data_IF_852607387709
#
_entry.id   IF_852607387709
#
_cell.length_a   1.000
_cell.length_b   1.000
_cell.length_c   1.000
_cell.angle_alpha   90.00
_cell.angle_beta   90.00
_cell.angle_gamma   90.00
#
_symmetry.space_group_name_H-M   'P 1'
#
loop_
_entity.id
_entity.type
_entity.pdbx_description
1 polymer ?
#
# COMPACT_ATOMS: atom_id res chain seq x y z
N UNK A 1 1.92 -41.87 29.21
CA UNK A 1 2.95 -41.64 28.11
C UNK A 1 2.16 -40.78 27.15
N UNK A 2 2.59 -39.68 26.69
CA UNK A 2 1.87 -38.33 25.80
C UNK A 2 2.64 -38.20 24.59
N UNK A 3 2.39 -38.89 23.67
CA UNK A 3 2.88 -39.03 22.35
C UNK A 3 2.99 -37.59 21.64
N UNK A 4 4.23 -36.78 21.60
CA UNK A 4 4.59 -35.91 21.18
C UNK A 4 3.55 -35.27 19.67
N UNK A 5 2.51 -34.98 19.46
CA UNK A 5 2.05 -34.89 18.22
C UNK A 5 3.31 -34.25 17.13
N UNK A 6 3.28 -34.55 16.15
CA UNK A 6 4.88 -33.98 15.24
C UNK A 6 4.35 -32.48 15.04
N UNK A 7 5.79 -32.25 15.13
CA UNK A 7 5.70 -30.98 14.20
C UNK A 7 5.45 -31.50 12.74
N UNK A 8 4.22 -31.14 12.28
CA UNK A 8 4.25 -31.05 10.62
C UNK A 8 4.80 -30.10 10.61
N UNK A 9 6.06 -30.24 9.07
CA UNK A 9 6.52 -29.57 8.08
C UNK A 9 5.61 -28.26 7.93
N UNK A 10 5.62 -27.40 8.53
CA UNK A 10 5.11 -26.38 7.89
C UNK A 10 5.74 -25.46 6.70
N UNK A 11 5.67 -26.58 5.57
CA UNK A 11 6.66 -25.49 4.07
C UNK A 11 5.97 -24.11 4.04
N UNK A 12 4.32 -24.38 4.08
CA UNK A 12 3.75 -23.14 3.57
C UNK A 12 2.30 -22.46 4.66
N UNK A 13 2.56 -21.08 4.24
CA UNK A 13 1.88 -19.89 5.14
C UNK A 13 0.14 -20.60 4.66
N UNK A 14 -0.11 -20.65 5.42
CA UNK A 14 -2.32 -20.68 5.08
C UNK A 14 -2.79 -19.98 4.34
N UNK A 15 -2.97 -20.08 3.04
CA UNK A 15 -3.80 -19.23 2.25
C UNK A 15 -4.90 -19.87 1.33
N UNK A 16 -6.02 -18.36 1.66
CA UNK A 16 -7.21 -19.08 0.84
C UNK A 16 -7.16 -18.79 -0.63
N UNK A 17 -7.81 -20.29 -1.45
CA UNK A 17 -6.94 -20.32 -3.28
C UNK A 17 -7.91 -19.19 -3.72
N UNK A 18 -9.22 -18.96 -3.62
CA UNK A 18 -9.54 -18.01 -4.31
C UNK A 18 -9.53 -16.46 -3.83
N UNK A 19 -9.18 -15.99 -2.71
CA UNK A 19 -8.81 -14.86 -1.95
C UNK A 19 -7.26 -14.16 -2.79
N UNK A 20 -8.20 -13.13 -3.73
CA UNK A 20 -6.78 -12.31 -4.41
C UNK A 20 -5.83 -11.45 -3.64
N UNK A 21 -6.23 -11.31 -2.29
CA UNK A 21 -5.75 -10.35 -1.96
C UNK A 21 -4.74 -9.33 -1.98
N UNK A 22 -5.68 -7.90 -2.37
CA UNK A 22 -5.20 -6.44 -2.90
C UNK A 22 -4.22 -6.17 -1.68
N UNK A 23 -3.44 -5.25 -3.03
CA UNK A 23 -2.62 -4.76 -1.98
C UNK A 23 -1.99 -3.12 -2.41
N UNK A 24 -2.32 -2.32 -1.80
CA UNK A 24 -1.84 -0.88 -1.95
C UNK A 24 -0.82 -0.59 -0.86
N UNK A 25 -0.27 0.62 -1.49
CA UNK A 25 1.50 1.09 -0.85
C UNK A 25 0.86 2.84 -0.43
N UNK A 26 1.43 3.25 1.47
CA UNK A 26 1.04 4.79 1.22
C UNK A 26 2.50 4.88 1.92
N UNK A 27 2.78 6.36 1.74
CA UNK A 27 3.73 7.20 2.57
C UNK A 27 3.61 6.76 3.95
N UNK A 28 4.81 6.22 4.96
CA UNK A 28 4.23 6.60 6.14
C UNK A 28 5.09 7.00 6.92
N UNK A 29 5.13 7.73 7.68
CA UNK A 29 4.69 9.30 8.90
C UNK A 29 5.57 8.63 9.81
N UNK A 30 6.26 7.43 10.30
CA UNK A 30 6.67 6.83 11.62
C UNK A 30 7.66 5.68 10.93
N UNK A 31 8.85 6.12 11.61
CA UNK A 31 9.96 5.17 11.52
C UNK A 31 9.87 3.58 11.76
N UNK A 32 10.51 2.69 10.42
CA UNK A 32 9.94 1.54 11.21
C UNK A 32 11.40 1.14 10.79
N UNK A 33 12.01 0.19 11.71
CA UNK A 33 13.43 -0.36 11.39
C UNK A 33 13.47 -1.16 10.01
N UNK A 34 12.08 -2.18 9.71
CA UNK A 34 12.26 -2.63 8.37
C UNK A 34 12.57 -1.85 7.57
N UNK A 35 12.55 -0.95 7.31
CA UNK A 35 11.87 -0.22 5.86
C UNK A 35 12.92 1.14 5.74
N UNK A 36 14.03 1.42 5.49
CA UNK A 36 14.88 2.72 4.98
C UNK A 36 13.69 3.46 4.57
N UNK A 37 13.38 4.01 3.22
CA UNK A 37 12.16 4.67 2.75
C UNK A 37 10.96 4.04 3.33
N UNK A 38 9.85 4.38 4.31
CA UNK A 38 8.70 3.71 5.00
C UNK A 38 7.75 4.02 3.83
N UNK A 39 7.78 3.09 2.90
CA UNK A 39 6.38 2.64 2.06
C UNK A 39 6.18 1.72 2.39
N UNK A 40 4.78 1.78 3.23
CA UNK A 40 4.14 0.60 3.35
C UNK A 40 2.99 -0.37 2.91
N UNK A 41 3.49 -1.25 2.79
CA UNK A 41 2.16 -2.07 1.71
C UNK A 41 0.97 -2.71 2.76
N UNK A 42 -0.28 -2.14 2.27
CA UNK A 42 -1.44 -2.81 3.01
C UNK A 42 -2.48 -3.12 2.56
N UNK A 43 -2.88 -4.70 2.54
CA UNK A 43 -2.71 -5.30 3.74
C UNK A 43 -1.25 -5.94 3.67
N UNK A 44 -0.47 -6.39 4.64
CA UNK A 44 0.87 -6.96 5.13
C UNK A 44 0.57 -8.70 4.29
N UNK A 45 -0.13 -9.01 2.98
CA UNK A 45 -0.15 -10.04 2.32
C UNK A 45 0.70 -10.87 2.18
N UNK A 46 2.24 -11.06 2.77
CA UNK A 46 3.15 -12.02 2.92
C UNK A 46 2.95 -13.43 2.68
N UNK A 47 1.71 -14.07 2.87
CA UNK A 47 1.22 -14.94 3.03
C UNK A 47 1.31 -15.62 0.99
N UNK A 48 0.48 -15.04 0.46
CA UNK A 48 0.64 -14.87 -1.46
C UNK A 48 2.05 -14.70 -1.80
N UNK A 49 3.40 -13.95 -0.97
CA UNK A 49 4.48 -13.86 -1.61
C UNK A 49 5.18 -15.04 -1.58
N UNK A 50 5.04 -15.45 -0.20
CA UNK A 50 5.74 -16.47 0.57
C UNK A 50 4.92 -18.18 -0.45
N UNK A 51 4.36 -18.17 -0.90
CA UNK A 51 3.64 -19.28 -1.40
C UNK A 51 3.72 -19.31 -2.87
N UNK A 52 4.34 -18.03 -3.60
CA UNK A 52 4.20 -17.68 -5.01
C UNK A 52 2.66 -17.59 -5.58
N UNK A 53 1.79 -17.09 -5.19
CA UNK A 53 0.36 -16.85 -5.09
C UNK A 53 0.30 -15.61 -6.12
N UNK A 54 -0.19 -15.27 -6.90
CA UNK A 54 -0.36 -14.14 -7.14
C UNK A 54 -1.40 -12.81 -6.14
N UNK A 55 -1.03 -11.65 -6.09
CA UNK A 55 -1.72 -10.68 -5.65
C UNK A 55 -2.02 -9.93 -6.56
N UNK A 56 -3.23 -8.77 -6.59
CA UNK A 56 -3.23 -7.66 -7.02
C UNK A 56 -3.17 -6.35 -6.85
N UNK A 57 -2.13 -5.18 -7.57
CA UNK A 57 -1.51 -4.04 -6.57
C UNK A 57 -2.75 -2.95 -6.71
N UNK A 58 -3.27 -2.44 -6.24
CA UNK A 58 -4.13 -1.41 -6.10
C UNK A 58 -3.59 0.00 -6.41
N UNK A 59 -3.44 0.43 -7.82
CA UNK A 59 -3.45 1.25 -8.28
C UNK A 59 -4.41 2.58 -8.08
N UNK A 60 -3.95 3.85 -8.03
CA UNK A 60 -4.97 5.12 -7.48
C UNK A 60 -5.01 5.92 -9.16
N UNK A 61 -6.23 6.62 -8.29
CA UNK A 61 -5.96 7.59 -10.12
C UNK A 61 -5.07 8.47 -10.28
N UNK A 62 -4.11 7.95 -11.22
CA UNK A 62 -2.60 8.64 -11.47
C UNK A 62 -3.14 10.14 -12.10
N UNK A 63 -4.30 10.39 -13.10
CA UNK A 63 -4.22 11.83 -13.76
C UNK A 63 -4.97 12.71 -12.26
N UNK A 64 -5.66 12.28 -10.97
CA UNK A 64 -5.98 13.05 -9.96
C UNK A 64 -4.63 13.50 -9.82
N UNK A 65 -3.62 12.37 -8.95
CA UNK A 65 -2.29 12.94 -8.46
C UNK A 65 -1.82 13.45 -9.42
N UNK A 66 -1.94 13.26 -11.12
CA UNK A 66 -0.92 14.43 -11.72
C UNK A 66 -1.63 15.71 -11.71
N UNK A 67 -2.65 15.73 -11.65
CA UNK A 67 -3.36 17.34 -11.20
C UNK A 67 -3.17 17.84 -10.06
N UNK A 68 -3.18 17.40 -8.91
CA UNK A 68 -2.66 17.78 -7.99
C UNK A 68 -1.15 17.94 -7.67
N UNK A 69 -0.23 17.86 -8.39
CA UNK A 69 1.19 17.77 -8.46
C UNK A 69 1.58 18.74 -9.37
N UNK A 70 0.92 18.96 -10.55
CA UNK A 70 0.94 20.42 -11.48
C UNK A 70 0.40 21.48 -10.66
N UNK A 71 -0.57 21.77 -9.77
CA UNK A 71 -1.36 22.36 -9.19
C UNK A 71 -0.24 23.13 -8.44
N UNK A 72 0.74 22.34 -8.00
CA UNK A 72 1.05 22.34 -6.80
C UNK A 72 2.83 22.23 -6.79
N UNK A 73 3.17 22.41 -8.01
CA UNK A 73 4.40 22.54 -8.51
C UNK A 73 5.72 21.31 -7.83
N UNK A 74 5.04 20.27 -8.02
CA UNK A 74 5.60 19.00 -7.23
C UNK A 74 5.30 17.76 -8.81
N UNK A 75 6.58 17.20 -8.22
CA UNK A 75 6.74 15.90 -9.27
C UNK A 75 6.83 14.83 -8.36
N UNK A 76 6.06 13.55 -8.46
CA UNK A 76 5.89 12.07 -7.64
C UNK A 76 6.46 11.56 -9.26
N UNK A 77 7.05 10.66 -8.55
CA UNK A 77 8.02 9.37 -8.88
C UNK A 77 7.42 8.05 -8.66
N UNK A 78 6.41 8.04 -9.49
CA UNK A 78 5.29 6.73 -8.79
C UNK A 78 6.15 5.35 -9.37
N UNK A 79 6.76 5.42 -9.99
CA UNK A 79 7.46 4.37 -10.30
C UNK A 79 8.67 4.03 -9.52
N UNK A 80 9.10 4.88 -8.94
CA UNK A 80 10.17 4.96 -7.81
C UNK A 80 9.26 4.44 -6.04
N UNK A 81 8.15 5.27 -6.35
CA UNK A 81 7.46 4.60 -5.27
C UNK A 81 6.85 3.35 -4.93
N UNK A 82 6.14 2.62 -6.19
CA UNK A 82 6.17 1.28 -6.63
C UNK A 82 7.54 0.61 -6.04
N UNK A 83 8.23 0.60 -6.61
CA UNK A 83 9.53 -0.48 -6.60
C UNK A 83 10.28 -0.04 -4.85
N UNK A 84 10.25 0.56 -4.44
CA UNK A 84 10.50 0.66 -3.04
C UNK A 84 9.57 -0.25 -2.20
N UNK A 85 8.09 0.41 -2.40
CA UNK A 85 7.06 -0.02 -1.87
C UNK A 85 6.93 -1.87 -1.78
N UNK A 86 7.34 -2.07 -3.11
CA UNK A 86 7.46 -3.95 -3.88
C UNK A 86 8.59 -4.38 -2.98
N UNK A 87 9.59 -3.33 -2.94
CA UNK A 87 10.96 -4.24 -2.03
C UNK A 87 10.27 -4.11 -0.63
N UNK A 88 10.17 -3.37 -0.04
CA UNK A 88 9.90 -3.01 1.46
C UNK A 88 8.98 -4.73 1.67
N UNK A 89 8.45 -5.16 0.73
CA UNK A 89 6.93 -5.88 0.62
C UNK A 89 8.11 -7.49 0.63
N UNK A 90 9.05 -7.51 -0.12
CA UNK A 90 9.67 -8.57 -0.21
C UNK A 90 11.02 -8.70 0.85
N UNK A 91 11.43 -8.06 1.70
CA UNK A 91 12.41 -7.46 2.76
C UNK A 91 11.72 -8.06 3.93
N UNK A 92 10.47 -7.67 4.04
CA UNK A 92 9.41 -7.63 5.20
C UNK A 92 9.28 -9.47 5.41
N UNK A 93 8.74 -9.83 3.49
CA UNK A 93 8.52 -11.43 3.71
C UNK A 93 9.67 -12.25 3.75
N UNK A 94 10.58 -11.54 3.45
CA UNK A 94 12.42 -12.93 3.92
C UNK A 94 12.21 -12.94 5.50
N UNK A 95 12.10 -11.51 6.04
CA UNK A 95 12.27 -11.91 7.40
C UNK A 95 11.61 -12.47 8.17
N UNK A 96 10.24 -12.02 7.98
CA UNK A 96 9.20 -12.97 8.39
C UNK A 96 8.98 -14.66 8.09
N UNK A 97 9.31 -14.94 6.84
CA UNK A 97 8.91 -16.26 6.62
C UNK A 97 10.66 -17.16 7.00
N UNK A 98 12.02 -16.32 7.64
CA UNK A 98 12.81 -16.91 8.67
C UNK A 98 12.22 -17.13 9.71
N UNK A 99 11.68 -16.26 10.23
CA UNK A 99 11.40 -16.15 11.54
C UNK A 99 10.29 -17.74 11.72
N UNK A 100 9.05 -17.87 10.86
CA UNK A 100 8.11 -18.71 10.75
C UNK A 100 8.79 -20.36 10.60
N UNK A 101 9.26 -20.36 9.33
CA UNK A 101 9.98 -21.57 8.57
C UNK A 101 11.23 -21.60 9.23
N UNK A 102 12.28 -20.62 9.39
CA UNK A 102 13.73 -21.07 10.10
C UNK A 102 14.16 -21.19 8.53
N UNK A 103 14.30 -20.60 7.57
CA UNK A 103 14.63 -21.19 6.02
C UNK A 103 14.50 -19.69 5.13
N UNK A 104 15.68 -19.71 4.38
CA UNK A 104 15.41 -18.42 3.59
C UNK A 104 14.30 -18.50 2.64
N UNK A 105 13.43 -17.44 2.27
CA UNK A 105 12.57 -17.22 1.24
C UNK A 105 13.03 -17.82 -0.13
N UNK A 106 13.10 -19.09 -0.76
CA UNK A 106 13.36 -19.06 -1.85
C UNK A 106 13.24 -18.23 -3.51
N UNK A 107 13.95 -17.89 -3.79
CA UNK A 107 13.70 -16.44 -4.74
C UNK A 107 12.70 -17.08 -6.45
N UNK A 108 13.07 -18.09 -6.21
CA UNK A 108 11.89 -18.49 -7.69
C UNK A 108 10.39 -18.61 -6.79
N UNK A 109 10.45 -18.65 -5.82
CA UNK A 109 8.75 -18.08 -5.31
C UNK A 109 8.63 -16.69 -5.41
N UNK A 110 9.37 -15.89 -5.30
CA UNK A 110 9.29 -13.88 -5.62
C UNK A 110 9.48 -13.92 -6.88
N UNK A 111 9.96 -14.66 -8.13
CA UNK A 111 9.64 -14.89 -9.37
C UNK A 111 8.78 -15.25 -9.60
N UNK A 112 7.94 -16.29 -9.32
CA UNK A 112 6.48 -16.48 -9.98
C UNK A 112 5.47 -15.30 -9.55
N UNK A 113 5.79 -15.42 -8.33
CA UNK A 113 4.92 -14.65 -7.84
C UNK A 113 4.25 -12.87 -8.32
N UNK A 114 6.21 -12.40 -8.86
CA UNK A 114 5.82 -11.11 -9.29
C UNK A 114 5.48 -11.29 -10.90
N UNK A 115 5.85 -12.04 -11.84
CA UNK A 115 5.71 -12.30 -12.82
C UNK A 115 4.11 -12.34 -13.07
N UNK A 116 3.37 -13.29 -12.05
CA UNK A 116 2.18 -13.70 -11.72
C UNK A 116 1.19 -12.00 -11.62
N UNK A 117 1.86 -11.48 -10.50
CA UNK A 117 0.44 -10.14 -9.53
C UNK A 117 0.94 -9.27 -10.83
N UNK A 118 2.20 -8.69 -11.46
CA UNK A 118 2.65 -7.15 -12.46
C UNK A 118 1.29 -7.62 -13.63
N UNK A 119 0.83 -8.93 -14.18
CA UNK A 119 0.04 -8.75 -15.48
C UNK A 119 -1.40 -9.15 -14.90
N UNK A 120 -2.13 -8.93 -13.32
CA UNK A 120 -3.41 -8.70 -12.95
C UNK A 120 -3.70 -7.30 -12.63
N UNK A 121 -4.98 -6.99 -13.23
CA UNK A 121 -6.03 -6.26 -12.90
C UNK A 121 -6.89 -6.19 -12.44
N UNK A 122 -7.25 -5.63 -11.65
CA UNK A 122 -8.73 -5.09 -11.37
C UNK A 122 -9.58 -4.06 -11.20
N UNK A 123 -10.72 -3.66 -11.72
CA UNK A 123 -11.65 -2.57 -11.43
C UNK A 123 -12.15 -2.38 -9.84
N UNK A 124 -11.51 -1.92 -8.72
CA UNK A 124 -11.99 -1.59 -7.66
C UNK A 124 -12.07 -0.26 -7.18
N UNK A 125 -13.18 0.25 -7.55
CA UNK A 125 -13.69 2.38 -7.40
C UNK A 125 -13.16 2.65 -6.25
N UNK A 126 -13.99 2.35 -5.43
CA UNK A 126 -13.50 2.16 -3.88
C UNK A 126 -12.06 2.15 -3.46
N UNK A 127 -11.66 1.22 -3.35
CA UNK A 127 -10.16 0.60 -3.17
C UNK A 127 -9.18 2.26 -3.86
N UNK A 128 -9.31 2.29 -5.21
CA UNK A 128 -8.68 3.74 -6.01
C UNK A 128 -8.84 4.63 -5.42
N UNK A 129 -9.65 5.18 -5.41
CA UNK A 129 -10.35 6.77 -4.82
C UNK A 129 -9.80 6.71 -3.68
N UNK A 130 -9.85 5.50 -2.49
CA UNK A 130 -9.20 5.68 -0.97
C UNK A 130 -7.64 5.31 -0.77
N UNK A 131 -7.28 4.80 -1.77
CA UNK A 131 -5.58 5.06 -2.08
C UNK A 131 -5.18 6.52 -2.96
N UNK A 132 -5.68 7.12 -3.82
CA UNK A 132 -5.42 8.39 -4.67
C UNK A 132 -6.32 9.48 -3.23
N UNK A 133 -6.67 9.13 -2.11
CA UNK A 133 -7.25 10.31 -1.43
C UNK A 133 -5.70 10.17 -0.14
N UNK A 134 -5.61 9.14 0.05
CA UNK A 134 -4.08 8.81 1.18
C UNK A 134 -2.64 9.33 0.43
N UNK A 135 -3.05 9.41 -0.33
CA UNK A 135 -1.32 10.06 -0.87
C UNK A 135 -1.90 11.59 -1.90
N UNK A 136 -2.70 12.14 -2.04
CA UNK A 136 -2.93 13.68 -2.61
C UNK A 136 -2.86 13.98 -0.64
N UNK A 137 -3.53 13.84 0.34
CA UNK A 137 -3.27 14.51 1.74
C UNK A 137 -1.49 14.03 2.25
N UNK A 138 -1.67 13.39 1.67
CA UNK A 138 -0.05 12.92 2.28
C UNK A 138 1.42 13.89 1.52
N UNK A 139 0.96 14.06 0.11
CA UNK A 139 1.50 15.12 -0.89
C UNK A 139 1.71 16.43 -0.24
N UNK A 140 -0.01 17.09 0.08
CA UNK A 140 -0.37 18.01 0.71
C UNK A 140 0.35 18.39 1.61
N UNK A 141 0.29 17.58 3.06
CA UNK A 141 1.38 17.40 3.68
C UNK A 141 2.81 17.80 4.21
N UNK A 142 3.41 17.16 3.02
CA UNK A 142 4.59 16.92 2.51
C UNK A 142 5.31 18.53 1.95
N UNK A 143 3.86 19.17 1.12
CA UNK A 143 4.42 20.30 0.57
C UNK A 143 3.89 21.76 1.64
N UNK A 144 3.31 21.19 2.51
CA UNK A 144 3.29 22.41 3.31
C UNK A 144 4.05 22.71 4.55
N UNK A 145 4.65 21.49 5.35
CA UNK A 145 5.88 21.17 6.05
C UNK A 145 7.29 21.93 4.81
N UNK A 146 7.63 21.49 3.76
CA UNK A 146 8.62 21.67 2.84
C UNK A 146 8.59 23.19 2.72
N UNK A 147 7.78 24.35 2.47
CA UNK A 147 7.31 25.83 2.33
C UNK A 147 7.26 26.25 3.46
N UNK A 148 7.12 25.73 4.40
CA UNK A 148 7.13 26.84 5.98
C UNK A 148 8.45 26.25 6.55
N UNK A 149 9.30 24.94 5.99
CA UNK A 149 10.78 24.57 5.98
C UNK A 149 10.49 24.46 7.79
N UNK A 150 9.38 23.59 7.70
CA UNK A 150 9.27 23.04 9.03
C UNK A 150 10.23 21.60 8.84
N UNK A 151 10.75 21.98 10.68
CA UNK A 151 12.23 20.56 11.28
C UNK A 151 11.08 19.52 12.14
N UNK A 152 11.76 18.28 11.66
CA UNK A 152 10.97 17.36 12.46
C UNK A 152 11.13 17.51 13.98
N UNK A 153 11.70 18.03 15.17
CA UNK A 153 11.58 18.71 16.07
C UNK A 153 10.83 19.79 16.57
N UNK A 154 10.22 20.63 15.52
CA UNK A 154 9.05 21.63 16.09
C UNK A 154 7.85 20.79 16.16
N UNK A 155 7.15 21.38 16.91
CA UNK A 155 5.51 21.32 17.84
C UNK A 155 4.62 21.05 16.62
N UNK A 156 4.79 22.39 15.63
CA UNK A 156 4.22 22.23 13.98
C UNK A 156 4.00 21.38 13.45
N UNK A 157 5.49 21.06 13.33
CA UNK A 157 5.63 19.42 12.24
C UNK A 157 4.93 18.62 12.99
N UNK A 158 4.89 18.02 14.11
CA UNK A 158 4.32 16.91 14.55
C UNK A 158 2.54 17.05 14.57
N UNK A 159 2.53 18.18 14.80
CA UNK A 159 1.21 18.84 14.50
C UNK A 159 0.26 18.40 13.40
N UNK A 160 0.91 19.07 11.98
CA UNK A 160 0.74 18.66 11.17
C UNK A 160 0.57 17.32 10.47
N UNK A 161 1.57 15.99 11.07
CA UNK A 161 1.59 14.88 11.14
C UNK A 161 0.10 14.13 11.71
N UNK A 162 -0.04 14.86 12.52
CA UNK A 162 -0.98 14.22 13.40
C UNK A 162 -2.87 14.41 12.90
N UNK A 163 -2.49 15.88 12.56
CA UNK A 163 -4.02 16.06 11.62
C UNK A 163 -3.85 15.64 10.25
N UNK A 164 -3.10 14.61 9.59
CA UNK A 164 -2.75 14.21 8.72
C UNK A 164 -3.54 12.77 9.16
N UNK A 165 -2.94 12.17 10.13
CA UNK A 165 -3.63 11.13 10.62
C UNK A 165 -4.97 11.14 10.75
N UNK A 166 -5.59 12.43 11.32
CA UNK A 166 -6.86 12.49 11.55
C UNK A 166 -7.55 12.48 10.53
N UNK A 167 -7.49 13.20 9.56
CA UNK A 167 -7.76 13.55 8.57
C UNK A 167 -8.03 11.78 7.77
N UNK A 168 -7.10 10.72 7.88
CA UNK A 168 -7.41 9.49 7.01
C UNK A 168 -7.98 8.77 8.14
N UNK A 169 -7.95 8.78 9.44
CA UNK A 169 -8.96 8.06 10.07
C UNK A 169 -10.54 8.38 10.12
N UNK A 170 -10.81 9.48 9.81
CA UNK A 170 -11.71 10.17 9.43
C UNK A 170 -12.50 9.57 8.61
N UNK A 171 -12.08 9.75 7.27
CA UNK A 171 -11.91 9.64 5.80
C UNK A 171 -12.39 7.59 6.21
N UNK A 172 -11.57 7.03 6.20
CA UNK A 172 -11.89 5.58 6.59
C UNK A 172 -12.76 5.11 7.84
N UNK A 173 -12.74 5.87 8.69
CA UNK A 173 -14.44 5.06 9.68
C UNK A 173 -15.10 5.54 8.88
N UNK A 174 -15.73 6.69 8.15
CA UNK A 174 -17.08 7.36 7.28
C UNK A 174 -17.26 6.67 6.31
N UNK A 175 -16.19 5.77 5.41
CA UNK A 175 -16.09 4.55 4.34
C UNK A 175 -17.02 3.47 5.62
N UNK A 176 -16.44 3.19 6.39
CA UNK A 176 -16.46 2.08 7.30
C UNK A 176 -18.19 1.68 7.81
N UNK A 177 -18.64 3.14 8.37
CA UNK A 177 -19.60 3.37 8.85
C UNK A 177 -20.98 3.36 7.45
N UNK A 178 -20.55 3.90 7.03
CA UNK A 178 -21.41 4.18 5.47
C UNK A 178 -21.71 2.70 5.30
N UNK A 179 -21.06 1.41 5.00
CA UNK A 179 -21.01 0.24 4.98
C UNK A 179 -21.13 0.05 3.53
N UNK A 180 -20.99 0.96 2.66
CA UNK A 180 -21.18 0.77 1.23
C UNK A 180 -19.68 0.52 0.28
N UNK A 181 -19.70 -0.06 -0.41
CA UNK A 181 -18.38 -0.25 -0.89
C UNK A 181 -19.00 -0.55 -2.72
N UNK A 182 -18.20 0.28 -3.61
CA UNK A 182 -18.37 0.20 -4.59
C UNK A 182 -17.55 -0.40 -5.38
N UNK A 183 -17.75 -1.27 -6.79
CA UNK A 183 -16.92 -1.93 -7.56
C UNK A 183 -17.17 -1.80 -8.81
N UNK A 184 -17.11 -1.61 -9.78
CA UNK A 184 -17.12 -2.17 -11.31
C UNK A 184 -17.00 -3.79 -11.92
N UNK A 185 -18.13 -4.00 -12.14
CA UNK A 185 -18.24 -5.25 -12.63
C UNK A 185 -19.18 -4.98 -14.16
N UNK A 186 -18.19 -5.44 -14.98
CA UNK A 186 -18.40 -5.18 -16.75
C UNK A 186 -18.69 -4.13 -16.59
N UNK A 187 -19.78 -3.19 -17.61
CA UNK A 187 -19.97 -1.66 -17.47
C UNK A 187 -20.55 -0.88 -16.28
N UNK A 188 -20.97 -1.99 -15.04
CA UNK A 188 -22.04 -1.13 -13.97
C UNK A 188 -21.26 -1.31 -13.14
N UNK A 189 -21.55 0.15 -11.85
CA UNK A 189 -20.85 0.26 -11.01
C UNK A 189 -22.29 -0.16 -9.97
N UNK A 190 -21.66 -1.54 -8.95
CA UNK A 190 -22.48 -2.35 -8.24
C UNK A 190 -22.17 -1.77 -6.86
N UNK A 191 -23.12 -1.35 -6.21
CA UNK A 191 -22.71 -1.24 -4.56
C UNK A 191 -23.21 -2.35 -4.29
N UNK A 192 -22.44 -3.00 -2.83
CA UNK A 192 -22.25 -3.92 -2.39
C UNK A 192 -21.90 -3.38 -0.60
N UNK A 193 -22.60 -4.35 0.25
CA UNK A 193 -21.85 -4.01 1.71
C UNK A 193 -20.74 -4.63 2.31
N UNK A 194 -20.35 -3.65 3.09
CA UNK A 194 -18.45 -3.76 3.81
C UNK A 194 -18.99 -5.06 4.66
N UNK A 195 -19.58 -5.17 5.55
CA UNK A 195 -20.20 -6.13 6.53
C UNK A 195 -22.08 -6.13 6.61
N UNK A 196 -22.42 -7.00 7.61
CA UNK A 196 -23.12 -7.34 7.91
C UNK A 196 -23.26 -7.52 9.85
N UNK A 197 -24.35 -6.75 10.48
CA UNK A 197 -24.28 -6.43 11.19
C UNK A 197 -25.37 -7.38 12.58
N UNK A 198 -25.23 -8.48 13.24
CA UNK A 198 -25.85 -9.30 13.53
C UNK A 198 -25.18 -9.43 16.08
N UNK A 199 -26.59 -9.25 16.35
CA UNK A 199 -26.52 -8.97 17.55
C UNK A 199 -25.44 -8.18 18.25
N UNK A 200 -24.95 -7.05 17.73
CA UNK A 200 -24.18 -6.07 18.20
C UNK A 200 -22.66 -6.09 17.94
N UNK A 201 -22.49 -7.54 16.37
CA UNK A 201 -21.14 -7.49 16.12
C UNK A 201 -21.29 -7.54 14.76
N UNK A 202 -20.17 -7.08 14.12
CA UNK A 202 -20.10 -6.61 12.74
C UNK A 202 -18.58 -7.48 12.25
N UNK A 203 -20.23 -8.52 11.34
CA UNK A 203 -19.00 -9.82 10.26
C UNK A 203 -18.70 -9.30 8.69
N UNK A 204 -17.11 -9.10 8.63
CA UNK A 204 -17.19 -8.39 6.87
C UNK A 204 -17.48 -9.69 6.08
N UNK A 205 -17.76 -9.12 4.89
CA UNK A 205 -18.53 -9.64 3.61
C UNK A 205 -17.17 -10.08 2.58
N UNK A 206 -17.19 -11.53 2.56
CA UNK A 206 -16.56 -11.48 1.05
C UNK A 206 -17.44 -10.57 -0.06
N UNK A 207 -16.44 -10.08 -0.56
CA UNK A 207 -16.99 -9.51 -2.29
C UNK A 207 -16.25 -10.38 -3.19
N UNK A 208 -17.13 -10.17 -4.34
CA UNK A 208 -16.48 -10.96 -5.88
C UNK A 208 -15.88 -9.89 -6.55
N UNK A 209 -14.83 -9.68 -7.22
CA UNK A 209 -14.21 -9.04 -8.20
C UNK A 209 -13.81 -9.93 -9.61
N UNK A 210 -13.84 -8.84 -10.75
CA UNK A 210 -13.71 -9.32 -11.98
C UNK A 210 -11.96 -9.09 -11.92
N UNK A 211 -11.20 -10.14 -12.43
CA UNK A 211 -9.51 -10.07 -12.05
C UNK A 211 -9.07 -10.82 -13.86
N UNK A 212 -8.64 -9.27 -14.81
CA UNK A 212 -7.92 -9.27 -15.86
C UNK A 212 -6.31 -10.11 -15.59
N UNK A 213 -6.54 -11.01 -16.43
CA UNK A 213 -4.79 -10.93 -16.95
C UNK A 213 -4.74 -10.18 -17.98
N UNK A 214 -4.17 -9.60 -18.35
CA UNK A 214 -3.72 -8.55 -19.14
C UNK A 214 -3.16 -8.88 -20.45
N UNK A 215 -2.20 -9.76 -19.76
CA UNK A 215 -1.43 -10.49 -21.10
C UNK A 215 -2.34 -11.81 -21.67
N UNK A 216 -2.91 -12.69 -21.06
CA UNK A 216 -3.43 -13.81 -21.24
C UNK A 216 -4.57 -13.46 -21.31
N UNK A 217 -5.52 -12.03 -21.55
CA UNK A 217 -6.84 -12.18 -21.80
C UNK A 217 -7.78 -12.87 -21.19
N UNK A 218 -7.37 -12.85 -19.91
CA UNK A 218 -8.73 -13.63 -19.34
C UNK A 218 -8.86 -13.37 -18.09
N UNK A 219 -10.52 -13.61 -18.10
CA UNK A 219 -10.90 -12.53 -16.72
C UNK A 219 -11.25 -13.85 -15.88
N UNK A 220 -11.16 -13.39 -14.26
CA UNK A 220 -11.54 -14.46 -13.60
C UNK A 220 -12.53 -13.67 -12.41
N UNK A 221 -13.84 -14.46 -11.36
CA UNK A 221 -13.83 -13.89 -10.94
C UNK A 221 -13.15 -14.23 -9.71
N UNK A 222 -12.51 -13.94 -8.60
CA UNK A 222 -12.02 -13.67 -6.99
C UNK A 222 -12.40 -13.18 -6.06
N UNK A 223 -12.35 -13.54 -4.88
CA UNK A 223 -12.62 -13.36 -3.71
C UNK A 223 -11.90 -12.27 -2.88
N UNK A 224 -12.37 -11.29 -2.13
CA UNK A 224 -11.71 -10.40 -1.57
C UNK A 224 -12.32 -9.91 -0.48
N UNK A 225 -11.55 -9.30 1.06
CA UNK A 225 -13.12 -8.68 1.99
C UNK A 225 -12.02 -7.26 2.16
N UNK A 226 -12.74 -6.43 1.24
CA UNK A 226 -12.69 -5.43 1.92
C UNK A 226 -12.49 -4.17 3.19
N UNK A 227 -13.58 -4.95 4.22
CA UNK A 227 -13.24 -4.61 5.14
C UNK A 227 -12.23 -4.74 6.02
N UNK A 228 -11.28 -5.90 5.75
CA UNK A 228 -9.93 -5.59 6.53
C UNK A 228 -8.86 -4.60 5.80
N UNK A 229 -9.51 -4.33 4.34
CA UNK A 229 -8.03 -3.68 3.92
C UNK A 229 -8.40 -2.15 4.40
N UNK A 230 -9.79 -1.55 4.95
CA UNK A 230 -9.79 -0.31 5.81
C UNK A 230 -9.19 -0.84 7.33
N UNK A 231 -9.52 -1.80 7.66
CA UNK A 231 -9.13 -1.79 9.15
C UNK A 231 -7.98 -1.77 9.46
N UNK A 232 -7.08 -2.53 8.36
CA UNK A 232 -5.72 -2.31 8.65
C UNK A 232 -5.15 -1.08 8.12
N UNK A 233 -6.02 0.01 7.70
CA UNK A 233 -5.27 1.67 6.95
C UNK A 233 -5.53 1.97 8.11
N UNK A 234 -6.72 1.89 8.84
CA UNK A 234 -7.47 2.70 10.34
C UNK A 234 -6.20 2.36 11.44
N UNK A 235 -5.75 1.02 11.85
CA UNK A 235 -5.18 0.49 12.79
C UNK A 235 -3.36 1.37 12.10
N UNK A 236 -3.08 1.03 11.28
CA UNK A 236 -1.66 2.04 10.86
C UNK A 236 -1.87 3.45 11.43
N UNK A 237 -2.64 3.87 10.93
CA UNK A 237 -3.03 5.82 11.13
C UNK A 237 -3.50 5.93 12.31
N UNK A 238 -3.96 5.02 13.22
CA UNK A 238 -4.13 5.46 15.06
C UNK A 238 -3.02 4.74 15.35
N UNK A 239 -1.75 3.64 15.17
CA UNK A 239 -0.86 3.77 15.81
C UNK A 239 0.28 4.68 15.20
N UNK A 240 0.16 5.02 14.03
CA UNK A 240 1.10 6.50 13.79
C UNK A 240 0.84 8.05 14.85
N UNK A 241 -0.41 8.31 15.05
CA UNK A 241 -1.44 9.15 15.35
C UNK A 241 -0.89 8.37 16.96
N UNK A 242 -0.88 7.82 17.70
CA UNK A 242 -0.50 7.52 18.92
C UNK A 242 1.14 7.68 19.06
N UNK A 243 1.75 7.18 18.42
CA UNK A 243 3.85 7.17 18.00
C UNK A 243 3.62 9.15 18.50
N UNK A 244 3.39 9.53 17.09
CA UNK A 244 3.55 11.11 17.03
C UNK A 244 3.14 11.71 18.47
N UNK A 245 1.70 12.00 19.22
CA UNK A 245 0.87 12.26 20.51
C UNK A 245 2.18 11.70 22.30
N UNK A 246 2.55 10.83 21.58
CA UNK A 246 3.53 10.26 22.95
C UNK A 246 4.82 10.59 22.51
N UNK A 247 5.03 11.77 21.66
CA UNK A 247 6.44 12.12 21.00
C UNK A 247 7.98 11.62 21.49
N UNK A 248 7.20 9.86 21.03
CA UNK A 248 8.38 9.20 20.74
C UNK A 248 9.78 9.24 19.68
N UNK A 249 10.33 10.51 20.16
CA UNK A 249 11.52 11.12 19.25
C UNK A 249 12.53 9.65 17.93
N UNK A 250 12.62 8.70 18.65
CA UNK A 250 13.16 7.53 18.05
C UNK A 250 12.48 7.29 16.89
N UNK A 251 10.76 7.77 16.55
CA UNK A 251 10.14 6.86 15.77
C UNK A 251 9.66 8.00 14.69
N UNK A 252 9.94 9.19 15.12
CA UNK A 252 10.11 10.56 14.13
C UNK A 252 10.55 10.35 12.81
N UNK A 253 10.04 10.47 11.92
CA UNK A 253 10.53 10.58 10.88
C UNK A 253 10.57 11.96 9.98
N UNK A 254 11.65 12.37 9.04
CA UNK A 254 12.03 13.11 8.35
C UNK A 254 11.41 12.86 7.06
N UNK A 255 10.20 13.94 6.52
CA UNK A 255 10.05 13.51 5.35
C UNK A 255 10.69 13.86 3.81
N UNK A 256 12.15 14.83 4.31
CA UNK A 256 13.06 14.52 3.37
C UNK A 256 13.86 13.49 2.75
N UNK A 257 13.30 12.47 3.76
CA UNK A 257 13.94 11.37 3.06
C UNK A 257 13.08 11.03 1.80
N UNK A 258 11.44 11.41 2.09
CA UNK A 258 10.83 11.11 -0.06
C UNK A 258 11.65 11.52 -0.94
N UNK A 259 12.35 13.29 -1.05
CA UNK A 259 13.24 13.81 -1.68
C UNK A 259 14.86 13.19 -1.79
N UNK A 260 14.79 12.98 -0.48
CA UNK A 260 16.45 12.46 -0.99
C UNK A 260 16.54 10.80 -1.65
N UNK A 261 15.04 10.17 -1.55
CA UNK A 261 14.93 8.92 -2.51
C UNK A 261 14.47 9.58 -3.78
N UNK A 262 14.10 10.81 -4.61
CA UNK A 262 13.83 10.96 -5.46
C UNK A 262 11.91 10.55 -5.81
N UNK A 263 11.29 10.68 -4.93
CA UNK A 263 10.15 10.40 -4.98
C UNK A 263 8.98 11.19 -5.30
N UNK A 264 9.50 12.44 -4.02
CA UNK A 264 8.67 13.54 -4.26
C UNK A 264 9.92 14.97 -4.21
N UNK A 265 9.49 15.52 -5.25
CA UNK A 265 10.80 16.88 -5.79
C UNK A 265 9.97 18.02 -5.96
N UNK A 266 10.31 19.33 -5.91
CA UNK A 266 9.78 20.38 -6.84
C UNK A 266 10.12 20.09 -8.22
N UNK A 267 8.83 20.62 -9.26
CA UNK A 267 9.24 20.63 -10.52
C UNK A 267 10.28 21.05 -10.89
N UNK A 268 10.31 22.39 -10.32
CA UNK A 268 11.34 23.58 -10.76
C UNK A 268 12.72 22.73 -11.01
N UNK A 269 13.25 22.25 -9.59
CA UNK A 269 14.42 21.71 -9.27
C UNK A 269 14.53 20.28 -10.48
N UNK A 270 13.97 19.67 -10.93
CA UNK A 270 13.66 18.87 -12.08
C UNK A 270 13.84 19.45 -13.62
N UNK A 271 13.16 20.38 -13.73
CA UNK A 271 12.96 20.58 -15.27
C UNK A 271 14.76 21.16 -15.30
N UNK A 272 15.38 22.72 -14.67
CA UNK A 272 16.90 22.43 -14.79
C UNK A 272 17.47 21.33 -14.68
N UNK A 273 17.10 20.48 -14.39
CA UNK A 273 18.27 19.20 -14.65
C UNK A 273 18.28 18.13 -15.44
N UNK A 274 17.05 18.20 -16.21
CA UNK A 274 17.13 16.72 -17.06
C UNK A 274 15.74 17.50 -18.29
N UNK A 275 15.11 18.71 -18.28
CA UNK A 275 14.47 18.81 -19.29
C UNK A 275 12.95 18.00 -19.45
N UNK A 276 11.72 18.57 -20.18
CA UNK A 276 10.98 18.36 -19.86
C UNK A 276 10.17 16.55 -18.92
N UNK A 277 9.86 17.07 -17.93
CA UNK A 277 8.94 16.19 -17.13
C UNK A 277 8.08 15.61 -17.83
N UNK A 278 8.21 13.47 -18.40
CA UNK A 278 7.03 12.85 -18.61
C UNK A 278 5.98 12.90 -17.70
N UNK A 279 4.78 12.73 -18.05
CA UNK A 279 3.54 12.60 -17.30
C UNK A 279 3.64 11.32 -16.34
N UNK A 280 2.46 11.34 -15.00
CA UNK A 280 2.94 10.26 -14.27
C UNK A 280 2.35 8.72 -15.23
N UNK A 281 3.40 7.56 -15.29
CA UNK A 281 2.81 6.46 -16.03
C UNK A 281 2.06 5.90 -14.70
N UNK A 282 0.35 5.22 -15.22
CA UNK A 282 -0.14 4.35 -14.86
C UNK A 282 0.39 3.12 -15.36
N UNK A 283 1.12 2.29 -16.44
CA UNK A 283 1.74 1.56 -16.22
C UNK A 283 3.43 1.00 -15.94
N UNK A 284 3.38 1.98 -14.49
CA UNK A 284 4.96 1.93 -13.63
C UNK A 284 5.00 0.65 -13.10
N UNK A 285 3.86 -0.24 -12.36
CA UNK A 285 4.62 -1.56 -12.08
C UNK A 285 4.84 -2.94 -12.74
N UNK A 286 3.91 -2.58 -14.08
CA UNK A 286 4.27 -3.56 -15.31
C UNK A 286 5.57 -3.33 -16.10
N UNK A 287 6.37 -2.02 -15.94
CA UNK A 287 7.63 -1.83 -16.64
C UNK A 287 8.78 -1.70 -15.35
N UNK A 288 8.41 -2.07 -13.78
CA UNK A 288 9.19 -2.59 -13.38
C UNK A 288 10.00 -3.81 -13.50
N UNK A 289 11.13 -4.21 -13.80
CA UNK A 289 12.03 -5.25 -14.00
C UNK A 289 12.55 -6.14 -12.48
N UNK A 290 12.41 -6.99 -13.15
CA UNK A 290 12.40 -7.94 -11.45
C UNK A 290 14.18 -7.93 -10.80
N UNK A 291 15.05 -7.51 -11.79
CA UNK A 291 16.22 -7.42 -11.30
C UNK A 291 16.38 -6.04 -10.18
N UNK A 292 15.96 -4.85 -10.72
CA UNK A 292 15.72 -3.81 -9.56
C UNK A 292 15.45 -4.24 -8.88
N UNK A 293 13.78 -4.70 -8.44
CA UNK A 293 13.07 -5.40 -7.42
C UNK A 293 14.07 -5.72 -6.63
N UNK A 294 14.71 -7.02 -6.97
CA UNK A 294 15.82 -7.79 -6.21
C UNK A 294 17.23 -7.42 -5.56
N UNK A 295 17.61 -6.28 -6.29
CA UNK A 295 18.66 -5.66 -5.71
C UNK A 295 18.43 -5.31 -4.19
N UNK A 296 18.38 -6.13 -3.06
CA UNK A 296 17.97 -5.89 -1.89
C UNK A 296 18.91 -5.96 -0.75
#
# INVERSE_FOLDING_TARGET
MYSYNSYSNLTKLKSFKKDIAPIGFFFDIVKNDNFKVPILPVPMRIDKLTNGEPTIFILPEMDEINTFCQNHGLFFNCSGFYLIGIKNLISFAKTKYKEMILRSLPEKKIKIWWNSSKRLSANYIDLKESFTFILIEFLAVFKHIKENLLKINQEEYTEHLIQYCDIIITYFRTKIENNVFRLQKDDEIIEEKLYIEKKQKYYPLTLKINVCDVINNKTAELDFIPYLIYDDILNCFSFNKSVLLNNDENKKIDLKVYEDYNLINNRSDLIEQNGNLGDLDIDCIRKLKLDHILQI
#
